data_IF_818787923600
#
_entry.id   IF_818787923600
#
_cell.length_a   1.000
_cell.length_b   1.000
_cell.length_c   1.000
_cell.angle_alpha   90.00
_cell.angle_beta   90.00
_cell.angle_gamma   90.00
#
_symmetry.space_group_name_H-M   'P 1'
#
loop_
_entity.id
_entity.type
_entity.pdbx_description
1 polymer ?
#
# COMPACT_ATOMS: atom_id res chain seq x y z
N UNK A 1 19.18 -5.16 14.32
CA UNK A 1 18.47 -4.84 15.47
C UNK A 1 17.92 -3.92 14.91
N UNK A 2 16.25 -4.10 14.57
CA UNK A 2 15.33 -3.20 14.45
C UNK A 2 14.77 -1.97 15.02
N UNK A 3 15.14 -0.50 14.28
CA UNK A 3 15.33 0.72 15.03
C UNK A 3 13.88 0.87 15.64
N UNK A 4 12.57 0.00 15.81
CA UNK A 4 11.56 0.53 16.24
C UNK A 4 10.59 0.39 15.38
N UNK A 5 10.78 0.73 13.99
CA UNK A 5 10.02 1.13 12.94
C UNK A 5 9.16 -0.08 12.17
N UNK A 6 7.93 -0.16 12.05
CA UNK A 6 7.43 -0.84 11.00
C UNK A 6 6.66 -0.62 9.99
N UNK A 7 6.46 -0.33 8.81
CA UNK A 7 5.62 -0.02 7.97
C UNK A 7 4.44 -1.06 8.26
N UNK A 8 3.37 -0.55 7.90
CA UNK A 8 1.89 -1.16 7.83
C UNK A 8 1.16 -1.04 6.86
N UNK A 9 0.49 -1.26 5.97
CA UNK A 9 -0.58 -0.86 4.81
C UNK A 9 -1.57 -2.29 4.98
N UNK A 10 -2.50 -1.65 3.90
CA UNK A 10 -3.47 -2.52 3.79
C UNK A 10 -4.29 -2.65 2.55
N UNK A 11 -4.45 -3.93 1.52
CA UNK A 11 -4.23 -3.95 0.38
C UNK A 11 -6.27 -3.95 0.63
N UNK A 12 -6.64 -3.38 -0.25
CA UNK A 12 -8.31 -3.56 -0.58
C UNK A 12 -8.81 -3.42 -1.90
N UNK A 13 -9.73 -4.25 -2.40
CA UNK A 13 -10.01 -3.33 -3.37
C UNK A 13 -10.50 -2.45 -3.82
N UNK A 14 -10.06 -2.18 -5.72
CA UNK A 14 -10.39 -1.12 -5.95
C UNK A 14 -11.34 0.20 -5.33
N UNK A 15 -12.31 -0.33 -5.72
CA UNK A 15 -13.71 0.68 -5.67
C UNK A 15 -13.79 0.92 -4.07
N UNK A 16 -13.79 -0.22 -3.36
CA UNK A 16 -13.70 -0.42 -1.72
C UNK A 16 -12.79 0.76 -1.04
N UNK A 17 -11.60 0.42 -2.08
CA UNK A 17 -10.70 1.90 -1.74
C UNK A 17 -10.82 3.30 -1.34
N UNK A 18 -10.95 3.76 -3.04
CA UNK A 18 -11.57 4.82 -3.62
C UNK A 18 -12.90 5.25 -2.43
N UNK A 19 -13.96 4.52 -2.31
CA UNK A 19 -15.06 5.04 -1.72
C UNK A 19 -14.82 5.41 -0.65
N UNK A 20 -14.23 4.53 0.37
CA UNK A 20 -13.35 4.71 1.57
C UNK A 20 -12.47 5.56 1.82
N UNK A 21 -11.56 5.57 1.08
CA UNK A 21 -10.98 7.11 1.18
C UNK A 21 -11.21 8.65 0.96
N UNK A 22 -12.36 8.53 -0.38
CA UNK A 22 -13.12 9.81 -0.17
C UNK A 22 -13.74 10.06 0.61
N UNK A 23 -14.38 9.15 1.34
CA UNK A 23 -15.88 9.54 2.40
C UNK A 23 -15.05 10.05 3.67
N UNK A 24 -13.43 9.33 3.82
CA UNK A 24 -13.01 9.12 5.43
C UNK A 24 -11.48 10.19 5.47
N UNK A 25 -11.08 10.14 4.40
CA UNK A 25 -9.74 10.35 4.30
C UNK A 25 -9.18 9.00 4.36
N UNK A 26 -7.65 9.29 4.13
CA UNK A 26 -6.93 7.82 4.00
C UNK A 26 -6.38 7.27 5.53
N UNK A 27 -6.45 8.36 6.03
CA UNK A 27 -5.56 7.90 7.73
C UNK A 27 -6.60 6.97 8.37
N UNK A 28 -8.12 7.51 8.54
CA UNK A 28 -8.72 7.03 8.80
C UNK A 28 -9.61 6.00 8.41
N UNK A 29 -9.55 5.76 6.83
CA UNK A 29 -9.76 4.85 5.99
C UNK A 29 -9.33 3.50 6.67
N UNK A 30 -7.54 3.52 6.31
CA UNK A 30 -6.35 2.71 6.83
C UNK A 30 -6.51 2.47 8.22
N UNK A 31 -7.07 3.18 9.48
CA UNK A 31 -7.31 2.61 10.67
C UNK A 31 -8.22 1.71 10.86
N UNK A 32 -9.59 2.32 9.99
CA UNK A 32 -10.65 1.12 10.34
C UNK A 32 -10.25 0.17 9.33
N UNK A 33 -9.69 -0.32 8.56
CA UNK A 33 -8.90 -1.65 7.92
C UNK A 33 -8.06 -2.02 8.64
N UNK A 34 -7.22 -1.24 9.38
CA UNK A 34 -6.24 -2.54 10.95
C UNK A 34 -7.64 -2.58 12.12
N UNK A 35 -8.43 -2.20 12.22
CA UNK A 35 -9.14 -2.26 13.15
C UNK A 35 -10.28 -3.84 12.87
N UNK A 36 -10.09 -3.89 11.76
CA UNK A 36 -10.99 -5.68 11.49
C UNK A 36 -9.84 -6.86 11.10
N UNK A 37 -8.36 -6.15 11.78
CA UNK A 37 -7.28 -7.43 11.76
C UNK A 37 -7.26 -7.25 12.91
N UNK A 38 -7.69 -7.75 14.36
CA UNK A 38 -7.75 -8.12 15.41
C UNK A 38 -6.06 -8.66 15.89
N UNK A 39 -5.01 -9.03 14.92
CA UNK A 39 -3.98 -9.63 15.70
C UNK A 39 -2.92 -8.49 15.25
N UNK A 40 -3.52 -7.81 13.69
CA UNK A 40 -2.88 -6.59 13.78
C UNK A 40 -2.39 -5.68 14.92
N UNK A 41 -4.11 -5.25 14.79
CA UNK A 41 -3.91 -4.44 15.92
C UNK A 41 -3.30 -4.32 17.15
N UNK A 42 -3.59 -5.83 17.69
CA UNK A 42 -3.10 -5.45 18.98
C UNK A 42 -1.46 -5.88 18.75
N UNK A 43 -0.75 -6.48 17.70
CA UNK A 43 0.40 -5.33 17.39
C UNK A 43 1.12 -3.89 17.67
N UNK A 44 -0.31 -3.31 17.14
CA UNK A 44 -0.44 -2.23 16.99
C UNK A 44 -0.19 -1.16 18.45
N UNK A 45 -1.19 -2.18 19.35
CA UNK A 45 -1.82 -1.14 20.44
C UNK A 45 -0.80 -0.58 20.74
N UNK A 46 0.23 -0.28 21.55
CA UNK A 46 1.06 0.93 21.89
C UNK A 46 2.48 1.39 21.07
N UNK A 47 2.01 1.10 19.43
CA UNK A 47 2.88 2.29 18.43
C UNK A 47 2.36 3.67 18.28
N UNK A 48 3.00 4.45 17.97
CA UNK A 48 2.69 5.83 17.51
C UNK A 48 3.01 5.87 15.81
N UNK A 49 2.16 6.66 14.98
CA UNK A 49 2.38 7.44 13.72
C UNK A 49 3.54 7.97 13.30
N UNK A 50 4.53 8.03 12.93
CA UNK A 50 5.84 8.40 12.11
C UNK A 50 5.33 9.41 10.92
N UNK A 51 4.24 8.71 10.50
CA UNK A 51 3.54 9.28 8.93
C UNK A 51 2.62 9.34 8.58
N UNK A 52 2.26 10.03 7.72
CA UNK A 52 0.67 9.67 7.48
C UNK A 52 0.70 8.50 6.08
N UNK A 53 -0.33 8.45 6.13
CA UNK A 53 -0.50 6.99 4.47
C UNK A 53 -0.38 7.36 3.31
N UNK A 54 0.40 6.77 2.76
CA UNK A 54 0.73 6.76 0.81
C UNK A 54 -0.46 5.92 0.39
N UNK A 55 -1.27 6.56 -0.58
CA UNK A 55 -1.95 5.51 -1.28
C UNK A 55 -1.63 5.38 -2.94
N UNK A 56 -1.35 3.84 -3.15
CA UNK A 56 -0.83 3.66 -4.31
C UNK A 56 -2.12 3.00 -4.90
N UNK A 57 -2.35 3.15 -6.57
CA UNK A 57 -3.56 2.39 -7.09
C UNK A 57 -3.12 1.95 -8.46
N UNK A 58 -3.87 0.53 -9.11
CA UNK A 58 -3.60 0.61 -10.54
C UNK A 58 -2.44 0.44 -10.77
N UNK A 59 -1.57 -0.06 -9.47
CA UNK A 59 -0.13 -0.42 -9.53
C UNK A 59 0.41 -1.93 -10.74
N UNK A 60 -0.62 -2.67 -10.46
CA UNK A 60 -0.72 -3.80 -11.57
C UNK A 60 -0.89 -3.96 -12.66
N UNK A 61 0.57 -3.94 -13.36
CA UNK A 61 0.67 -4.17 -15.01
C UNK A 61 1.98 -4.97 -15.54
N UNK A 62 1.71 -5.17 -16.80
CA UNK A 62 2.88 -5.25 -17.89
C UNK A 62 3.36 -4.96 -19.06
N UNK A 63 4.88 -3.95 -19.12
CA UNK A 63 4.11 -3.90 -20.09
C UNK A 63 4.32 -4.63 -22.06
N UNK A 64 4.07 -4.51 -22.92
CA UNK A 64 3.97 -5.00 -24.02
C UNK A 64 5.08 -5.84 -24.41
N UNK A 65 6.21 -4.64 -24.28
CA UNK A 65 7.75 -4.85 -24.51
C UNK A 65 8.80 -4.39 -23.73
N UNK A 66 9.61 -5.22 -23.03
CA UNK A 66 10.95 -4.91 -22.11
C UNK A 66 12.33 -4.89 -22.49
N UNK A 67 11.62 -5.18 -23.95
CA UNK A 67 13.38 -5.02 -24.32
C UNK A 67 13.20 -4.81 -25.63
N UNK A 68 14.40 -4.28 -26.62
CA UNK A 68 14.26 -3.87 -27.52
C UNK A 68 16.40 -3.54 -28.06
N UNK A 69 16.34 -2.98 -29.47
CA UNK A 69 17.68 -2.49 -30.10
C UNK A 69 18.07 -1.65 -28.75
N UNK A 70 19.07 -1.75 -28.10
CA UNK A 70 20.11 -0.74 -27.34
C UNK A 70 18.99 -0.37 -25.89
N UNK A 71 18.01 -1.18 -25.45
CA UNK A 71 17.44 -0.91 -24.38
C UNK A 71 17.17 -2.28 -23.45
N UNK A 72 16.36 -1.88 -22.05
CA UNK A 72 15.91 -3.02 -21.36
C UNK A 72 15.25 -2.41 -20.19
N UNK A 73 13.93 -2.29 -20.00
CA UNK A 73 13.41 -2.19 -19.22
C UNK A 73 13.72 -3.18 -17.66
N UNK A 74 13.72 -2.40 -16.34
CA UNK A 74 14.02 -3.78 -15.30
C UNK A 74 12.67 -3.38 -14.00
N UNK A 75 12.65 -3.82 -13.19
CA UNK A 75 12.08 -4.10 -11.97
C UNK A 75 10.08 -3.19 -12.63
N UNK A 76 9.41 -2.57 -12.01
CA UNK A 76 8.43 -1.56 -12.23
C UNK A 76 8.51 -1.45 -13.07
N UNK A 77 9.54 -0.67 -13.98
CA UNK A 77 9.38 0.07 -15.10
C UNK A 77 8.83 -0.80 -16.35
N UNK A 78 9.20 -2.45 -16.16
CA UNK A 78 8.89 -3.16 -16.93
C UNK A 78 7.30 -3.65 -16.55
N UNK A 79 7.43 -4.04 -15.79
CA UNK A 79 5.89 -4.73 -14.61
C UNK A 79 5.61 -4.35 -13.51
N UNK A 80 5.29 -4.77 -13.14
CA UNK A 80 4.72 -4.93 -10.92
C UNK A 80 3.03 -6.03 -10.99
N UNK A 81 3.03 -6.55 -10.10
CA UNK A 81 1.91 -7.31 -10.01
C UNK A 81 0.99 -7.14 -8.65
#
# INVERSE_FOLDING_TARGET
LHTGWSSVGAVVDNRTGQYGIQRLGAREFLSNQLSQAPHTRRMLRNASWTAGPSVVRDWSYSSERATGPNFVMTGDSACFV
#
